data_IF_955008349090
#
_entry.id   IF_955008349090
#
_cell.length_a   1.000
_cell.length_b   1.000
_cell.length_c   1.000
_cell.angle_alpha   90.00
_cell.angle_beta   90.00
_cell.angle_gamma   90.00
#
_symmetry.space_group_name_H-M   'P 1'
#
loop_
_entity.id
_entity.type
_entity.pdbx_description
1 polymer ?
#
# COMPACT_ATOMS: atom_id res chain seq x y z
N UNK A 1 -0.52 3.03 12.97
CA UNK A 1 -0.41 3.21 12.03
C UNK A 1 -0.60 2.32 11.27
N UNK A 2 -1.86 2.15 10.11
CA UNK A 2 -2.39 0.86 9.71
C UNK A 2 -1.86 0.61 8.28
N UNK A 3 -1.39 -0.32 8.09
CA UNK A 3 -0.80 -0.79 6.93
C UNK A 3 -2.14 -1.28 5.69
N UNK A 4 -2.35 -1.00 4.67
CA UNK A 4 -3.15 -1.38 3.93
C UNK A 4 -2.50 -1.88 2.59
N UNK A 5 -2.80 -3.34 2.31
CA UNK A 5 -2.32 -4.40 1.66
C UNK A 5 -3.28 -4.61 0.31
N UNK A 6 -3.08 -3.54 -0.81
CA UNK A 6 -3.76 -3.38 -1.71
C UNK A 6 -3.40 -3.96 -2.97
N UNK A 7 -4.32 -5.36 -3.56
CA UNK A 7 -4.10 -5.76 -4.69
C UNK A 7 -5.03 -5.77 -5.68
N UNK A 8 -4.40 -5.29 -6.68
CA UNK A 8 -5.38 -4.37 -7.61
C UNK A 8 -5.45 -5.88 -8.64
N UNK A 9 -6.48 -5.77 -9.10
CA UNK A 9 -7.00 -6.70 -10.18
C UNK A 9 -6.81 -5.65 -11.34
N UNK A 10 -6.67 -5.87 -12.61
CA UNK A 10 -6.54 -4.58 -14.14
C UNK A 10 -7.10 -3.61 -14.37
N UNK A 11 -6.24 -2.43 -14.92
CA UNK A 11 -6.78 -0.80 -15.18
C UNK A 11 -8.01 -0.86 -16.00
N UNK A 12 -8.83 -0.20 -15.40
CA UNK A 12 -9.66 0.19 -16.27
C UNK A 12 -10.03 0.95 -17.25
N UNK A 13 -10.23 0.52 -18.40
CA UNK A 13 -10.56 1.20 -20.14
C UNK A 13 -10.33 2.67 -19.78
N UNK A 14 -9.92 3.13 -20.53
CA UNK A 14 -9.88 4.93 -20.53
C UNK A 14 -11.40 5.29 -20.91
N UNK A 15 -11.67 6.76 -20.36
CA UNK A 15 -12.82 7.25 -20.99
C UNK A 15 -12.66 8.56 -22.06
N UNK A 16 -14.21 8.71 -22.66
CA UNK A 16 -13.69 8.89 -23.80
C UNK A 16 -14.33 10.68 -23.66
N UNK A 17 -12.67 11.65 -24.26
CA UNK A 17 -13.51 13.29 -24.02
C UNK A 17 -14.59 13.79 -24.48
N UNK A 18 -15.60 14.30 -23.74
CA UNK A 18 -16.56 15.76 -24.43
C UNK A 18 -15.78 16.94 -23.96
N UNK A 19 -15.66 17.90 -24.44
CA UNK A 19 -15.46 19.25 -24.42
C UNK A 19 -16.39 20.22 -23.18
N UNK A 20 -15.36 20.88 -22.43
CA UNK A 20 -15.21 21.46 -21.48
C UNK A 20 -16.29 22.67 -21.27
N UNK A 21 -17.02 23.25 -20.57
CA UNK A 21 -17.32 24.58 -19.76
C UNK A 21 -17.55 25.54 -18.61
N UNK A 22 -17.00 26.09 -18.96
CA UNK A 22 -16.24 27.23 -17.52
C UNK A 22 -17.88 27.53 -16.99
N UNK A 23 -17.83 27.67 -15.88
CA UNK A 23 -18.80 29.14 -15.00
C UNK A 23 -17.89 29.85 -14.18
N UNK A 24 -18.45 30.98 -13.76
CA UNK A 24 -17.19 32.04 -12.79
C UNK A 24 -17.61 32.05 -11.49
N UNK A 25 -16.68 32.70 -11.61
CA UNK A 25 -16.41 33.04 -9.77
C UNK A 25 -17.72 33.46 -8.96
N UNK A 26 -17.81 33.59 -7.45
CA UNK A 26 -18.04 34.68 -6.36
C UNK A 26 -17.33 34.27 -5.12
N UNK A 27 -16.35 34.63 -4.25
CA UNK A 27 -16.21 35.12 -2.78
C UNK A 27 -16.80 34.32 -1.93
N UNK A 28 -16.19 33.64 -1.27
CA UNK A 28 -16.59 33.82 0.48
C UNK A 28 -15.33 33.95 1.71
N UNK A 29 -16.06 34.79 2.70
CA UNK A 29 -15.06 35.38 3.03
C UNK A 29 -15.14 34.84 4.59
N UNK A 30 -13.64 34.93 5.45
CA UNK A 30 -12.88 34.92 6.29
C UNK A 30 -13.53 35.05 7.90
N UNK A 31 -13.91 34.68 8.97
CA UNK A 31 -14.42 35.37 10.48
C UNK A 31 -12.88 35.27 11.28
N UNK A 32 -12.70 36.63 11.81
CA UNK A 32 -11.47 36.59 12.70
C UNK A 32 -11.35 35.78 14.25
N UNK A 33 -10.68 35.69 14.75
CA UNK A 33 -11.01 35.10 16.40
C UNK A 33 -11.05 35.81 17.37
N UNK A 34 -11.38 35.25 18.42
CA UNK A 34 -11.69 36.00 19.53
C UNK A 34 -10.64 35.21 21.01
N UNK A 35 -10.29 35.88 21.64
CA UNK A 35 -9.35 35.59 22.33
C UNK A 35 -10.03 34.91 24.23
N UNK A 36 -9.14 33.60 24.86
CA UNK A 36 -9.42 33.22 26.12
C UNK A 36 -8.47 33.30 27.25
N UNK A 37 -8.15 33.83 28.19
CA UNK A 37 -7.16 33.71 29.22
C UNK A 37 -7.00 32.96 30.16
N UNK A 38 -5.69 32.31 30.14
CA UNK A 38 -5.09 32.29 31.75
C UNK A 38 -5.51 31.22 32.78
N UNK A 39 -4.42 30.01 32.98
CA UNK A 39 -4.65 29.60 34.58
C UNK A 39 -5.14 28.63 34.19
N UNK A 40 -4.54 27.49 35.66
CA UNK A 40 -3.79 27.19 36.76
C UNK A 40 -3.09 25.80 36.36
N UNK A 41 -1.97 25.83 37.50
CA UNK A 41 -1.60 24.29 37.58
C UNK A 41 -2.44 23.71 38.50
N UNK A 42 -2.09 22.46 38.49
CA UNK A 42 -2.77 21.30 39.44
C UNK A 42 -1.76 20.18 39.54
N UNK A 43 -1.34 19.55 40.39
CA UNK A 43 -0.26 18.72 40.50
C UNK A 43 -0.57 16.98 41.20
N UNK A 44 0.73 16.50 40.85
CA UNK A 44 0.84 15.02 40.77
C UNK A 44 0.19 14.21 41.97
N UNK A 45 -0.46 13.15 41.89
CA UNK A 45 -0.24 11.36 42.88
C UNK A 45 -0.19 10.56 41.96
N UNK A 46 0.37 9.60 42.67
CA UNK A 46 0.75 8.25 42.03
C UNK A 46 -0.05 6.83 41.90
N UNK A 47 0.28 5.89 41.02
CA UNK A 47 -0.22 4.54 41.03
C UNK A 47 -1.37 3.87 40.70
N UNK A 48 -1.76 2.64 40.62
CA UNK A 48 -0.77 1.48 40.38
C UNK A 48 -0.78 0.95 38.79
N UNK A 49 -0.32 -0.13 38.41
CA UNK A 49 -0.03 -0.99 37.74
C UNK A 49 -0.70 -1.68 36.96
N UNK A 50 -1.09 -2.06 35.38
CA UNK A 50 -2.21 -3.30 35.31
C UNK A 50 -1.09 -4.39 34.90
N UNK A 51 -1.85 -5.98 35.11
CA UNK A 51 -1.11 -7.28 34.71
C UNK A 51 -1.77 -7.29 33.51
N UNK A 52 -1.11 -7.83 32.56
CA UNK A 52 -1.42 -8.50 31.34
C UNK A 52 -2.92 -9.04 31.00
N UNK A 53 -3.37 -8.52 30.40
CA UNK A 53 -4.65 -8.93 29.79
C UNK A 53 -4.15 -10.02 28.62
N UNK A 54 -4.44 -10.81 28.32
CA UNK A 54 -4.56 -11.69 26.87
C UNK A 54 -5.54 -11.03 25.84
N UNK A 55 -4.84 -10.77 24.89
CA UNK A 55 -5.52 -10.00 23.94
C UNK A 55 -6.09 -10.88 22.94
N UNK A 56 -7.34 -11.41 23.21
CA UNK A 56 -8.82 -11.87 22.10
C UNK A 56 -8.52 -11.37 20.93
N UNK A 57 -8.42 -11.78 19.76
CA UNK A 57 -8.67 -10.70 18.78
C UNK A 57 -10.43 -11.09 18.31
N UNK A 58 -10.82 -10.29 17.70
CA UNK A 58 -11.98 -10.06 17.59
C UNK A 58 -12.39 -9.49 16.35
N UNK A 59 -12.33 -9.55 15.17
CA UNK A 59 -12.80 -8.99 13.97
C UNK A 59 -14.43 -8.79 13.84
N UNK A 60 -14.34 -7.25 13.76
CA UNK A 60 -15.30 -6.61 13.72
C UNK A 60 -16.43 -6.95 12.20
N UNK A 61 -16.70 -7.76 12.12
CA UNK A 61 -17.86 -8.25 10.61
C UNK A 61 -19.03 -7.12 10.24
N UNK A 62 -18.67 -6.50 9.45
CA UNK A 62 -19.69 -5.69 8.89
C UNK A 62 -20.75 -6.08 8.02
N UNK A 63 -21.92 -6.30 9.11
CA UNK A 63 -23.28 -7.02 7.56
C UNK A 63 -23.87 -6.11 6.69
N UNK A 64 -23.68 -7.05 5.54
CA UNK A 64 -24.66 -6.52 4.81
C UNK A 64 -25.17 -7.62 4.10
N UNK A 65 -26.67 -7.91 4.37
CA UNK A 65 -27.43 -8.75 2.73
C UNK A 65 -27.58 -10.36 3.12
N UNK A 66 -28.33 -11.03 3.11
CA UNK A 66 -28.37 -12.40 2.90
C UNK A 66 -28.92 -12.46 1.15
N UNK A 67 -28.12 -12.99 0.53
CA UNK A 67 -28.70 -14.05 -0.67
C UNK A 67 -27.99 -15.01 -0.40
N UNK A 68 -28.60 -16.21 -0.59
CA UNK A 68 -28.38 -17.62 -0.80
C UNK A 68 -28.24 -17.65 -2.24
N UNK A 69 -26.33 -18.39 -2.42
CA UNK A 69 -26.36 -19.47 -3.13
C UNK A 69 -24.51 -19.26 -2.40
N UNK A 70 -24.01 -20.35 -1.92
CA UNK A 70 -22.65 -20.45 -1.70
C UNK A 70 -21.58 -19.90 -2.28
N UNK A 71 -21.50 -18.57 -2.37
CA UNK A 71 -20.13 -17.92 -3.16
C UNK A 71 -19.13 -18.58 -2.71
N UNK A 72 -18.58 -19.20 -2.22
CA UNK A 72 -16.96 -19.83 -1.57
C UNK A 72 -15.87 -18.24 -2.57
N UNK A 73 -16.09 -17.54 -1.76
CA UNK A 73 -15.00 -16.09 -2.58
C UNK A 73 -13.82 -17.02 -2.87
N UNK A 74 -13.18 -16.88 -3.60
CA UNK A 74 -12.02 -17.35 -4.06
C UNK A 74 -11.12 -16.60 -3.43
N UNK A 75 -9.91 -17.23 -2.88
CA UNK A 75 -9.18 -16.25 -1.92
C UNK A 75 -8.23 -15.91 -2.58
N UNK A 76 -7.79 -14.34 -2.37
CA UNK A 76 -6.21 -13.61 -3.48
C UNK A 76 -5.17 -13.84 -3.08
N UNK A 77 -4.99 -13.87 -1.08
CA UNK A 77 -4.25 -14.29 -0.59
C UNK A 77 -4.47 -15.02 0.78
N UNK A 78 -3.49 -16.07 0.74
CA UNK A 78 -4.12 -17.16 1.60
C UNK A 78 -2.68 -17.36 2.63
N UNK A 79 -2.77 -17.11 3.91
CA UNK A 79 -1.58 -17.17 4.73
C UNK A 79 -1.88 -18.00 5.53
N UNK A 80 -1.10 -18.82 6.05
CA UNK A 80 -1.20 -20.01 6.96
C UNK A 80 -0.07 -20.34 7.73
N UNK A 81 -0.13 -19.92 9.37
CA UNK A 81 0.87 -20.93 10.11
C UNK A 81 2.26 -19.93 10.00
N UNK A 82 2.21 -18.48 9.32
CA UNK A 82 3.24 -17.98 8.98
C UNK A 82 4.46 -18.13 10.46
N UNK A 83 5.65 -17.95 10.29
CA UNK A 83 6.95 -18.03 10.91
C UNK A 83 7.65 -16.92 10.27
N UNK A 84 8.26 -15.90 11.02
CA UNK A 84 9.74 -15.45 10.58
C UNK A 84 10.83 -15.06 11.24
N UNK A 85 12.52 -15.00 11.33
CA UNK A 85 12.77 -14.53 12.19
C UNK A 85 13.83 -13.30 11.14
N UNK A 86 14.43 -12.28 11.65
CA UNK A 86 15.01 -11.60 11.25
C UNK A 86 16.39 -12.23 10.73
N UNK A 87 17.05 -11.77 9.56
CA UNK A 87 18.10 -13.09 8.54
C UNK A 87 19.28 -13.21 9.37
N UNK A 88 19.99 -11.97 9.95
CA UNK A 88 20.83 -11.93 10.79
C UNK A 88 20.93 -12.06 12.31
N UNK A 89 20.07 -11.67 12.95
CA UNK A 89 19.91 -12.09 14.46
C UNK A 89 19.34 -13.23 14.60
N UNK A 90 18.58 -14.26 13.54
CA UNK A 90 17.69 -15.28 14.02
C UNK A 90 16.54 -15.16 15.00
N UNK A 91 16.49 -14.12 15.46
CA UNK A 91 14.94 -13.58 16.48
C UNK A 91 14.05 -13.76 16.05
N UNK A 92 13.01 -14.54 16.13
CA UNK A 92 11.72 -14.83 15.67
C UNK A 92 10.78 -13.74 16.17
N UNK A 93 10.02 -13.14 14.92
CA UNK A 93 9.32 -12.24 15.09
C UNK A 93 7.96 -12.37 14.74
N UNK A 94 7.85 -13.48 13.83
CA UNK A 94 6.49 -13.77 12.93
C UNK A 94 6.11 -15.34 13.97
N UNK A 95 5.33 -15.67 14.58
CA UNK A 95 4.71 -16.58 15.59
C UNK A 95 3.59 -17.12 14.76
N UNK A 96 3.67 -17.68 13.53
CA UNK A 96 2.32 -18.37 13.34
C UNK A 96 1.05 -17.63 12.52
N UNK A 97 1.29 -16.83 12.11
CA UNK A 97 0.02 -15.66 11.69
C UNK A 97 -0.59 -16.45 10.23
N UNK A 98 -1.96 -16.47 10.53
CA UNK A 98 -2.72 -16.72 9.97
C UNK A 98 -3.96 -15.29 9.36
N UNK A 99 -3.73 -15.28 7.82
CA UNK A 99 -4.91 -14.66 7.21
C UNK A 99 -5.49 -14.62 5.93
N UNK A 100 -6.49 -14.39 5.31
CA UNK A 100 -7.21 -14.85 4.14
C UNK A 100 -7.53 -13.41 3.77
N UNK A 101 -7.24 -13.16 2.25
CA UNK A 101 -8.01 -11.73 1.79
C UNK A 101 -8.70 -12.20 0.45
N UNK A 102 -9.77 -12.05 0.46
CA UNK A 102 -10.43 -12.41 -0.88
C UNK A 102 -10.30 -10.95 -1.75
N UNK A 103 -10.58 -11.75 -2.94
CA UNK A 103 -10.77 -10.39 -4.23
C UNK A 103 -11.60 -8.93 -3.88
N UNK A 104 -11.44 -7.84 -4.12
CA UNK A 104 -12.01 -6.85 -3.35
C UNK A 104 -11.91 -6.19 -2.58
N UNK A 105 -11.55 -7.14 -1.73
CA UNK A 105 -11.30 -6.99 0.22
C UNK A 105 -10.66 -5.89 0.67
N UNK A 106 -10.56 -4.79 1.44
CA UNK A 106 -9.89 -4.12 2.24
C UNK A 106 -9.57 -4.61 3.48
N UNK A 107 -7.90 -4.78 4.31
CA UNK A 107 -8.04 -5.47 5.47
C UNK A 107 -6.97 -4.38 6.02
N UNK A 108 -7.70 -3.95 7.16
CA UNK A 108 -6.37 -3.02 8.12
C UNK A 108 -5.83 -4.35 9.04
N UNK A 109 -4.88 -3.88 9.02
CA UNK A 109 -3.56 -5.00 10.30
C UNK A 109 -3.48 -4.17 11.13
N UNK A 110 -3.69 -4.04 12.34
CA UNK A 110 -3.39 -3.51 13.73
C UNK A 110 -3.08 -3.78 14.25
N UNK A 111 -2.31 -3.11 15.04
CA UNK A 111 -1.69 -4.28 16.83
C UNK A 111 -0.72 -2.96 17.42
N UNK A 112 0.21 -3.06 18.12
CA UNK A 112 1.34 -2.48 19.21
C UNK A 112 2.41 -2.50 18.41
N UNK A 113 3.66 -1.76 18.53
CA UNK A 113 5.12 -1.31 17.39
C UNK A 113 5.84 -2.17 18.27
N UNK A 114 6.21 -3.04 17.05
CA UNK A 114 7.16 -4.31 17.64
C UNK A 114 6.00 -5.44 17.39
N UNK A 115 4.89 -5.44 17.34
CA UNK A 115 3.94 -6.86 17.04
C UNK A 115 3.93 -7.13 15.34
N UNK A 116 5.34 -7.04 14.95
CA UNK A 116 5.53 -7.60 13.51
C UNK A 116 4.73 -7.41 12.44
N UNK A 117 3.75 -6.33 12.24
CA UNK A 117 2.84 -5.71 11.36
C UNK A 117 3.87 -5.21 9.99
N UNK A 118 4.74 -4.76 10.30
CA UNK A 118 5.68 -3.93 9.08
C UNK A 118 6.40 -5.26 8.51
N UNK A 119 7.37 -6.14 9.30
CA UNK A 119 7.74 -7.86 9.29
C UNK A 119 7.11 -8.38 8.41
N UNK A 120 5.55 -9.00 8.62
CA UNK A 120 4.77 -9.37 8.11
C UNK A 120 4.55 -9.14 6.51
N UNK A 121 4.67 -7.38 6.30
CA UNK A 121 4.49 -6.82 4.79
C UNK A 121 6.00 -6.95 4.28
N UNK A 122 6.70 -6.66 4.75
CA UNK A 122 8.04 -6.74 4.34
C UNK A 122 8.49 -8.54 3.87
N UNK A 123 8.34 -9.22 4.31
CA UNK A 123 8.19 -10.94 4.17
C UNK A 123 7.72 -11.62 3.39
N UNK A 124 5.83 -10.86 3.18
CA UNK A 124 5.23 -11.08 1.91
C UNK A 124 5.95 -10.50 0.65
N UNK A 125 6.31 -9.40 0.62
CA UNK A 125 7.24 -9.11 -0.24
C UNK A 125 9.08 -9.76 -0.98
N UNK A 126 9.22 -10.38 -0.01
CA UNK A 126 10.33 -11.63 -0.10
C UNK A 126 11.54 -10.46 0.68
N UNK A 127 11.73 -9.35 1.65
CA UNK A 127 12.40 -8.53 1.78
C UNK A 127 13.85 -9.77 2.74
N UNK A 128 15.08 -9.55 2.04
CA UNK A 128 16.28 -10.20 2.29
C UNK A 128 16.78 -9.86 3.83
N UNK A 129 16.22 -9.04 4.81
CA UNK A 129 16.23 -9.01 5.80
C UNK A 129 15.64 -10.31 7.06
N UNK A 130 14.96 -10.51 6.34
CA UNK A 130 14.08 -11.68 6.68
C UNK A 130 13.84 -12.88 6.37
N UNK A 131 14.09 -13.68 7.45
CA UNK A 131 14.11 -15.97 6.62
C UNK A 131 12.24 -16.14 7.11
N UNK A 132 12.00 -17.29 6.28
CA UNK A 132 10.51 -17.64 6.81
C UNK A 132 11.31 -18.94 7.38
N UNK A 133 10.72 -19.05 8.28
CA UNK A 133 11.19 -20.01 9.20
C UNK A 133 9.58 -21.34 9.05
N UNK A 134 8.52 -21.24 8.69
CA UNK A 134 7.33 -22.20 8.38
C UNK A 134 6.81 -21.19 8.07
N UNK A 135 5.13 -22.36 7.88
CA UNK A 135 3.99 -21.52 7.38
C UNK A 135 4.11 -21.68 5.63
N UNK A 136 2.66 -21.03 4.99
CA UNK A 136 2.43 -21.22 3.77
C UNK A 136 2.28 -20.06 3.50
N UNK A 137 2.20 -19.55 1.96
CA UNK A 137 1.46 -18.12 1.26
C UNK A 137 1.18 -18.54 -0.07
N UNK A 138 -0.13 -18.62 0.04
CA UNK A 138 -0.36 -18.49 -1.52
C UNK A 138 -0.78 -17.25 -1.97
N UNK A 139 -0.77 -16.57 -3.14
CA UNK A 139 -0.71 -15.82 -3.71
C UNK A 139 -2.28 -15.67 -5.45
N UNK A 140 -2.92 -15.37 -5.36
CA UNK A 140 -3.55 -16.20 -7.00
C UNK A 140 -3.58 -17.62 -7.25
N UNK A 141 -3.29 -18.58 -6.27
CA UNK A 141 -3.20 -20.00 -6.50
C UNK A 141 -1.90 -20.46 -6.86
N UNK A 142 -1.03 -19.46 -6.26
CA UNK A 142 0.90 -20.02 -6.73
C UNK A 142 1.22 -19.94 -5.25
N UNK A 143 2.34 -20.56 -5.10
CA UNK A 143 3.05 -20.42 -3.64
C UNK A 143 3.92 -18.88 -3.59
N UNK A 144 3.73 -18.51 -2.73
CA UNK A 144 4.25 -17.02 -2.90
C UNK A 144 5.73 -17.27 -2.04
N UNK A 145 6.23 -18.42 -1.69
CA UNK A 145 7.11 -18.42 -0.34
C UNK A 145 8.36 -18.76 -1.63
N UNK A 146 7.94 -19.60 -3.01
CA UNK A 146 8.94 -20.11 -3.67
C UNK A 146 9.32 -18.84 -4.88
N UNK A 147 8.70 -17.80 -4.90
CA UNK A 147 8.87 -16.92 -6.32
C UNK A 147 9.89 -15.65 -5.61
N UNK A 148 10.58 -15.21 -6.60
CA UNK A 148 11.53 -14.31 -6.29
C UNK A 148 11.17 -12.72 -5.99
N UNK A 149 11.58 -12.11 -5.21
CA UNK A 149 11.00 -10.45 -5.07
C UNK A 149 10.28 -9.72 -6.45
N UNK A 150 10.90 -9.76 -7.45
CA UNK A 150 10.78 -9.59 -8.36
C UNK A 150 9.53 -10.27 -9.12
N UNK A 151 9.45 -11.28 -8.98
CA UNK A 151 8.28 -12.51 -9.50
C UNK A 151 7.07 -12.08 -8.86
N UNK A 152 7.28 -12.15 -7.37
CA UNK A 152 6.42 -11.50 -6.36
C UNK A 152 5.44 -10.13 -7.21
N UNK A 153 6.44 -9.56 -7.49
CA UNK A 153 5.96 -7.67 -8.26
C UNK A 153 5.36 -8.05 -9.38
N UNK A 154 5.81 -8.50 -10.14
CA UNK A 154 5.41 -8.97 -11.49
C UNK A 154 3.53 -9.82 -11.45
N UNK A 155 3.68 -10.76 -10.36
CA UNK A 155 2.69 -11.15 -10.22
C UNK A 155 1.28 -10.67 -9.97
N UNK A 156 1.99 -9.12 -9.76
CA UNK A 156 0.54 -8.04 -8.94
C UNK A 156 0.96 -7.76 -7.32
N UNK A 157 1.49 -8.66 -6.74
CA UNK A 157 1.96 -8.07 -5.53
C UNK A 157 2.50 -6.80 -5.25
N UNK A 158 2.09 -5.92 -5.08
CA UNK A 158 2.29 -4.24 -4.53
C UNK A 158 3.01 -3.75 -2.91
N UNK A 159 3.88 -3.16 -2.30
CA UNK A 159 4.06 -2.75 -1.35
C UNK A 159 4.35 -1.12 -1.33
N UNK A 160 3.60 -0.80 -0.29
CA UNK A 160 4.49 0.81 -0.23
C UNK A 160 5.21 0.77 0.77
N UNK A 161 6.26 1.71 1.11
CA UNK A 161 7.10 1.73 2.22
C UNK A 161 7.15 2.95 2.84
N UNK A 162 7.74 2.33 4.06
CA UNK A 162 6.90 3.41 4.88
C UNK A 162 8.02 4.48 4.91
N UNK A 163 8.85 4.21 4.48
CA UNK A 163 10.36 5.64 3.94
C UNK A 163 10.08 5.15 2.67
N UNK A 164 9.84 5.84 1.55
CA UNK A 164 10.51 5.47 -0.27
C UNK A 164 11.76 5.72 -0.13
N UNK A 165 12.51 5.02 -0.84
CA UNK A 165 14.00 5.04 -1.16
C UNK A 165 14.54 6.33 -2.57
N UNK A 166 15.36 7.05 -2.52
CA UNK A 166 15.55 8.33 -3.74
C UNK A 166 16.44 7.39 -4.59
N UNK A 167 16.63 7.82 -5.65
CA UNK A 167 17.11 7.47 -6.67
C UNK A 167 17.20 8.35 -7.77
N UNK A 168 18.89 8.81 -7.54
CA UNK A 168 19.35 10.12 -7.75
C UNK A 168 19.75 9.92 -9.65
N UNK A 169 19.46 10.50 -10.79
CA UNK A 169 19.95 10.14 -11.43
C UNK A 169 18.70 8.77 -12.45
N UNK A 170 17.82 8.93 -11.97
CA UNK A 170 16.84 8.00 -12.64
C UNK A 170 15.35 8.81 -12.45
N UNK A 171 14.57 9.48 -13.98
CA UNK A 171 13.18 9.61 -13.72
C UNK A 171 13.01 8.75 -13.52
N UNK A 172 11.64 9.96 -12.92
CA UNK A 172 10.15 9.02 -12.82
C UNK A 172 9.25 8.56 -13.80
N UNK A 173 9.21 9.37 -14.99
CA UNK A 173 8.57 8.71 -16.18
C UNK A 173 9.46 7.07 -17.04
N UNK A 174 11.09 7.08 -16.71
CA UNK A 174 11.70 6.28 -17.56
C UNK A 174 11.71 4.83 -16.15
N UNK A 175 11.36 5.31 -15.53
CA UNK A 175 11.36 4.27 -13.93
C UNK A 175 9.95 3.63 -13.93
N UNK A 176 8.64 4.33 -14.25
CA UNK A 176 7.72 3.98 -14.48
C UNK A 176 7.28 3.41 -15.59
N UNK A 177 7.71 3.56 -16.43
CA UNK A 177 7.95 3.18 -18.30
C UNK A 177 8.24 1.72 -17.93
N UNK A 178 9.81 1.62 -17.49
CA UNK A 178 10.34 0.13 -17.34
C UNK A 178 9.77 -0.46 -16.74
N UNK A 179 9.45 -0.31 -15.71
CA UNK A 179 8.64 -1.62 -14.21
C UNK A 179 7.14 -1.82 -15.10
N UNK A 180 6.07 -0.55 -15.90
CA UNK A 180 5.09 -1.14 -16.04
C UNK A 180 5.05 -2.43 -17.41
N UNK A 181 6.44 -1.87 -18.44
CA UNK A 181 6.48 -2.93 -19.69
C UNK A 181 7.31 -3.94 -18.95
N UNK A 182 7.54 -4.13 -18.09
CA UNK A 182 8.25 -5.43 -17.57
C UNK A 182 6.88 -6.31 -16.93
N UNK A 183 6.28 -5.74 -16.41
CA UNK A 183 4.84 -6.41 -16.58
C UNK A 183 3.47 -6.67 -17.40
N UNK A 184 3.42 -5.87 -18.62
CA UNK A 184 3.44 -6.69 -19.48
C UNK A 184 4.13 -7.65 -20.42
N UNK A 185 5.28 -7.72 -20.57
CA UNK A 185 5.76 -8.62 -21.22
C UNK A 185 5.84 -10.34 -20.10
N UNK A 186 5.10 -9.98 -18.59
CA UNK A 186 5.10 -11.38 -18.09
C UNK A 186 3.99 -11.82 -18.73
N UNK A 187 2.61 -10.44 -18.54
CA UNK A 187 1.69 -10.78 -19.18
C UNK A 187 1.41 -11.53 -20.86
N UNK A 188 2.46 -11.33 -21.58
CA UNK A 188 2.29 -11.38 -22.86
C UNK A 188 1.43 -10.27 -23.64
N UNK A 189 1.27 -9.25 -22.66
CA UNK A 189 0.70 -7.96 -24.00
C UNK A 189 2.12 -7.23 -24.11
N UNK A 190 2.06 -6.24 -25.52
CA UNK A 190 2.73 -5.86 -26.01
C UNK A 190 3.17 -4.72 -25.74
N UNK A 191 4.61 -4.07 -25.45
CA UNK A 191 4.83 -3.25 -24.78
C UNK A 191 4.13 -2.07 -25.45
N UNK A 192 4.73 -0.77 -24.11
CA UNK A 192 4.00 0.65 -24.84
C UNK A 192 5.11 1.26 -25.31
N UNK A 193 5.11 2.36 -26.22
CA UNK A 193 6.35 3.25 -26.73
C UNK A 193 6.57 4.33 -25.78
N UNK A 194 7.21 5.23 -25.63
CA UNK A 194 7.34 6.77 -24.65
C UNK A 194 6.08 7.70 -25.01
N UNK A 195 5.91 7.72 -25.72
CA UNK A 195 4.51 8.75 -26.30
C UNK A 195 3.10 8.03 -25.72
N UNK A 196 3.06 6.57 -25.87
CA UNK A 196 2.42 5.69 -25.83
C UNK A 196 1.91 5.88 -24.23
N UNK A 197 2.66 5.49 -23.63
CA UNK A 197 3.08 5.70 -22.06
C UNK A 197 2.92 6.62 -21.60
N UNK A 198 3.14 7.73 -22.09
CA UNK A 198 3.14 9.22 -21.79
C UNK A 198 1.49 9.81 -21.66
N UNK A 199 0.87 8.94 -23.08
CA UNK A 199 -0.65 9.10 -22.84
C UNK A 199 -1.48 8.25 -21.88
N UNK A 200 -0.86 7.12 -21.26
CA UNK A 200 -1.63 6.76 -20.68
C UNK A 200 -1.16 6.72 -18.88
N UNK A 201 -0.06 7.39 -18.66
CA UNK A 201 0.43 7.91 -17.66
C UNK A 201 -0.19 9.47 -16.87
N UNK A 202 -0.07 10.17 -18.03
CA UNK A 202 -1.03 11.58 -17.96
C UNK A 202 -2.20 11.68 -16.99
N UNK A 203 -3.13 10.53 -17.50
CA UNK A 203 -4.88 11.54 -16.60
C UNK A 203 -4.76 10.31 -14.98
N UNK A 204 -3.58 9.87 -15.01
CA UNK A 204 -3.46 9.41 -13.16
C UNK A 204 -2.57 10.28 -12.48
N UNK A 205 -1.86 10.78 -12.88
CA UNK A 205 -1.06 12.06 -12.29
C UNK A 205 -2.30 13.08 -11.68
N UNK A 206 -3.51 13.18 -12.20
CA UNK A 206 -4.98 13.65 -11.55
C UNK A 206 -5.31 12.99 -10.41
N UNK A 207 -5.23 11.92 -10.61
CA UNK A 207 -6.01 11.14 -9.54
C UNK A 207 -5.51 11.15 -8.34
N UNK A 208 -3.78 11.41 -8.31
CA UNK A 208 -2.99 11.25 -6.95
C UNK A 208 -2.64 12.66 -6.70
N UNK A 209 -3.72 13.83 -7.39
CA UNK A 209 -2.94 15.47 -7.44
C UNK A 209 -1.13 15.32 -7.35
N UNK A 210 -0.82 15.38 -8.13
CA UNK A 210 0.61 15.45 -8.66
C UNK A 210 1.29 16.17 -10.24
N UNK A 211 1.92 17.19 -10.28
CA UNK A 211 2.13 17.91 -11.34
C UNK A 211 2.69 16.92 -12.22
N UNK A 212 2.72 16.90 -14.03
CA UNK A 212 3.33 16.71 -15.01
C UNK A 212 5.08 16.67 -14.95
N UNK A 213 5.47 17.90 -13.90
CA UNK A 213 6.99 18.29 -13.76
C UNK A 213 7.56 17.09 -12.85
N UNK A 214 6.80 16.36 -12.08
CA UNK A 214 7.68 15.80 -10.85
C UNK A 214 7.82 14.04 -12.38
N UNK A 215 7.03 14.38 -13.15
CA UNK A 215 7.81 12.53 -14.16
C UNK A 215 8.62 13.14 -14.74
N UNK A 216 9.49 14.22 -14.68
CA UNK A 216 11.03 14.45 -15.33
C UNK A 216 11.80 14.25 -14.07
N UNK A 217 11.35 14.46 -13.00
CA UNK A 217 12.39 14.55 -11.57
C UNK A 217 12.63 13.07 -11.60
N UNK A 218 13.96 13.04 -11.04
CA UNK A 218 14.42 11.87 -10.10
C UNK A 218 13.48 11.29 -8.88
N UNK A 219 13.84 9.88 -9.22
CA UNK A 219 12.63 8.74 -7.99
C UNK A 219 13.31 9.33 -6.87
N UNK A 220 11.85 10.01 -6.39
CA UNK A 220 12.01 10.49 -4.93
C UNK A 220 12.63 11.73 -4.36
N UNK A 221 13.94 12.25 -5.38
CA UNK A 221 14.75 13.30 -4.86
C UNK A 221 14.03 14.59 -5.04
N UNK A 222 14.40 14.73 -3.50
CA UNK A 222 13.87 16.32 -3.23
C UNK A 222 12.52 16.41 -3.19
N UNK A 223 11.63 15.35 -3.04
CA UNK A 223 10.29 15.45 -2.59
C UNK A 223 9.96 15.48 -1.15
N UNK A 224 9.10 16.39 -0.93
CA UNK A 224 8.16 15.85 0.67
C UNK A 224 7.89 14.71 0.81
N UNK A 225 7.70 14.25 2.42
CA UNK A 225 6.69 13.10 2.86
C UNK A 225 5.85 12.85 1.56
N UNK A 226 4.94 13.67 1.44
CA UNK A 226 3.63 13.90 1.14
C UNK A 226 3.70 13.60 -0.33
N UNK A 227 5.00 14.62 -0.74
CA UNK A 227 5.00 13.94 -2.22
C UNK A 227 5.45 12.82 -2.47
N UNK A 228 6.51 12.16 -1.47
CA UNK A 228 6.87 10.99 -2.26
C UNK A 228 5.92 9.52 -2.47
N UNK A 229 5.01 10.06 -1.25
CA UNK A 229 3.46 8.83 -0.89
C UNK A 229 2.85 9.30 -1.97
N UNK A 230 2.36 10.29 -2.40
CA UNK A 230 1.71 10.09 -4.21
C UNK A 230 1.93 9.36 -5.03
N UNK A 231 3.68 9.88 -4.90
CA UNK A 231 4.27 9.12 -6.12
C UNK A 231 4.77 7.27 -5.66
N UNK A 232 4.44 6.99 -4.59
CA UNK A 232 3.93 5.39 -4.50
C UNK A 232 2.44 5.19 -4.81
N UNK A 233 1.63 6.33 -4.51
CA UNK A 233 0.34 6.03 -4.67
C UNK A 233 0.50 5.97 -6.30
N UNK A 234 1.04 7.03 -6.95
CA UNK A 234 1.10 6.75 -8.28
C UNK A 234 1.41 5.44 -9.27
N UNK A 235 2.80 4.84 -8.65
CA UNK A 235 3.30 3.27 -9.26
C UNK A 235 1.90 2.38 -9.07
N UNK A 236 1.30 2.59 -7.57
CA UNK A 236 0.13 1.72 -7.63
C UNK A 236 -0.98 1.93 -8.52
N UNK A 237 -1.07 3.13 -9.38
CA UNK A 237 -2.11 3.40 -10.42
C UNK A 237 -1.21 3.11 -11.75
N UNK A 238 -0.17 2.77 -11.64
CA UNK A 238 0.47 2.47 -13.19
C UNK A 238 0.52 0.69 -13.07
N UNK A 239 1.65 0.51 -12.22
CA UNK A 239 2.09 -0.88 -12.01
C UNK A 239 1.18 -1.84 -11.43
#
# INVERSE_FOLDING_TARGET
>A
MAWQIQCTASPPPLPSFSPFTLKSTSSISLPLPLPLTRSSRFRSTHAPSPRPIAASFSAVESTTSTDGLGNSKTPLLEVKGLTAVIAETKQEILKGVDLVVHHGEIHAIMGKNGSGKSTFSKVLVGHPDYEVTGGDVVFKGENLLDMEPEERSLAGLFMSFQSPVEIPGVNNIDFLHMAYNARRKKLGEPELGPLEFYAYIYPKLDLVNMKTDFLNRNVNEGFSGGERKRNEILQLAVI
#
